data_IF_434351012958
#
_entry.id   IF_434351012958
#
_cell.length_a   1.000
_cell.length_b   1.000
_cell.length_c   1.000
_cell.angle_alpha   90.00
_cell.angle_beta   90.00
_cell.angle_gamma   90.00
#
_symmetry.space_group_name_H-M   'P 1'
#
loop_
_entity.id
_entity.type
_entity.pdbx_description
1 polymer ?
#
# COMPACT_ATOMS: atom_id res chain seq x y z
N UNK A 1 15.70 30.68 1.63
CA UNK A 1 14.54 29.93 2.53
C UNK A 1 13.90 30.71 3.04
N UNK A 2 12.64 30.89 3.05
CA UNK A 2 11.61 31.60 3.55
C UNK A 2 11.57 31.77 5.03
N UNK A 3 10.87 32.66 5.71
CA UNK A 3 10.18 31.95 7.03
C UNK A 3 9.39 31.05 7.05
N UNK A 4 8.26 30.36 6.04
CA UNK A 4 7.44 29.93 5.74
C UNK A 4 8.22 28.74 5.72
N UNK A 5 9.54 28.47 4.96
CA UNK A 5 9.73 26.94 4.64
C UNK A 5 10.66 26.36 6.06
N UNK A 6 10.99 27.53 7.14
CA UNK A 6 11.89 27.01 8.24
C UNK A 6 10.44 26.96 9.27
N UNK A 7 9.44 27.35 9.32
CA UNK A 7 8.34 26.75 10.07
C UNK A 7 7.31 25.39 9.19
N UNK A 8 7.61 25.30 7.92
CA UNK A 8 7.01 24.26 7.57
C UNK A 8 7.92 23.03 7.79
N UNK A 9 9.64 22.49 7.46
CA UNK A 9 10.88 21.99 8.02
C UNK A 9 10.61 21.53 9.81
N UNK A 10 10.22 22.74 10.87
CA UNK A 10 10.12 22.65 11.99
C UNK A 10 9.19 21.29 12.57
N UNK A 11 7.70 21.55 11.45
CA UNK A 11 6.54 21.02 12.07
C UNK A 11 6.71 19.80 11.52
N UNK A 12 8.08 19.54 9.96
CA UNK A 12 7.92 18.08 9.16
C UNK A 12 8.62 17.29 10.41
N UNK A 13 9.60 17.70 10.96
CA UNK A 13 10.98 17.51 11.75
C UNK A 13 10.39 16.97 13.11
N UNK A 14 9.13 17.68 14.05
CA UNK A 14 8.63 17.30 15.28
C UNK A 14 7.72 16.36 14.23
N UNK A 15 6.37 16.43 14.00
CA UNK A 15 6.08 14.93 13.13
C UNK A 15 6.42 14.28 13.10
N UNK A 16 7.49 14.16 12.36
CA UNK A 16 8.31 12.56 11.95
C UNK A 16 8.50 11.54 13.45
N UNK A 17 9.87 12.77 14.41
CA UNK A 17 9.99 12.01 15.57
C UNK A 17 8.82 11.80 16.23
N UNK A 18 7.68 12.74 16.77
CA UNK A 18 6.94 12.22 17.22
C UNK A 18 6.14 10.79 16.87
N UNK A 19 6.11 10.51 15.93
CA UNK A 19 5.36 9.32 14.54
C UNK A 19 6.07 8.16 15.11
N UNK A 20 7.74 8.51 14.47
CA UNK A 20 8.57 7.47 14.99
C UNK A 20 8.77 6.91 16.83
N UNK A 21 8.42 8.20 17.32
CA UNK A 21 8.46 7.58 19.05
C UNK A 21 6.99 6.78 19.73
N UNK A 22 5.69 7.41 18.78
CA UNK A 22 4.92 6.99 19.40
C UNK A 22 4.36 5.21 19.21
N UNK A 23 5.16 5.32 18.28
CA UNK A 23 4.88 3.99 17.61
C UNK A 23 5.74 2.67 18.26
N UNK A 24 6.73 3.46 19.43
CA UNK A 24 7.46 2.24 20.55
C UNK A 24 6.90 2.59 21.66
N UNK A 25 5.79 3.38 21.57
CA UNK A 25 5.20 3.05 23.06
C UNK A 25 4.87 1.39 23.16
N UNK A 26 5.10 0.96 24.25
CA UNK A 26 4.30 -0.16 24.67
C UNK A 26 3.31 0.38 25.78
N UNK A 27 2.26 0.84 25.43
CA UNK A 27 1.14 1.12 26.13
C UNK A 27 -0.21 0.80 25.31
N UNK A 28 -0.95 -0.04 26.43
CA UNK A 28 -2.49 -0.61 25.79
C UNK A 28 -3.16 0.00 24.96
N UNK A 29 -3.32 1.04 25.55
CA UNK A 29 -4.45 2.12 25.30
C UNK A 29 -3.85 3.07 23.63
N UNK A 30 -2.29 2.97 23.65
CA UNK A 30 -1.64 3.62 22.56
C UNK A 30 -1.52 2.50 21.46
N UNK A 31 -1.32 0.95 21.55
CA UNK A 31 -1.81 -0.02 20.87
C UNK A 31 -3.23 0.01 20.29
N UNK A 32 -4.15 0.13 20.80
CA UNK A 32 -5.46 0.01 20.57
C UNK A 32 -5.88 1.29 19.41
N UNK A 33 -5.39 2.21 19.89
CA UNK A 33 -5.72 3.55 18.88
C UNK A 33 -4.85 3.44 17.86
N UNK A 34 -3.68 3.34 17.95
CA UNK A 34 -2.91 2.61 16.67
C UNK A 34 -3.35 1.70 15.54
N UNK A 35 -3.87 0.56 16.49
CA UNK A 35 -4.77 -0.39 15.57
C UNK A 35 -5.75 -0.11 14.60
N UNK A 36 -6.43 1.11 15.33
CA UNK A 36 -7.65 1.69 14.66
C UNK A 36 -7.15 2.94 13.52
N UNK A 37 -6.31 3.53 14.33
CA UNK A 37 -5.58 4.85 13.33
C UNK A 37 -3.56 4.60 12.81
N UNK A 38 -3.90 4.52 12.08
CA UNK A 38 -2.07 3.81 12.21
C UNK A 38 -1.28 5.39 12.14
N UNK A 39 0.10 4.71 12.42
CA UNK A 39 0.89 6.03 12.98
C UNK A 39 1.23 7.30 11.27
N UNK A 40 1.17 6.48 10.68
CA UNK A 40 1.17 7.06 9.31
C UNK A 40 -0.15 8.14 8.92
N UNK A 41 -1.04 8.23 9.23
CA UNK A 41 -2.17 8.74 9.55
C UNK A 41 -2.02 10.03 10.45
N UNK A 42 -1.52 9.67 11.86
CA UNK A 42 -0.84 10.91 12.42
C UNK A 42 0.63 11.84 11.70
N UNK A 43 1.38 11.04 10.70
CA UNK A 43 2.11 11.58 9.63
C UNK A 43 1.18 12.93 9.18
N UNK A 44 0.57 12.25 8.53
CA UNK A 44 -0.38 13.72 7.72
C UNK A 44 -1.11 14.46 8.37
N UNK A 45 -2.06 13.71 9.26
CA UNK A 45 -3.05 15.03 10.08
C UNK A 45 -2.18 15.97 11.32
N UNK A 46 -1.27 15.28 11.30
CA UNK A 46 -0.44 16.28 12.82
C UNK A 46 -0.05 17.94 11.94
N UNK A 47 0.67 17.67 10.48
CA UNK A 47 1.39 18.94 10.29
C UNK A 47 -0.15 20.00 9.64
N UNK A 48 -1.08 19.17 8.97
CA UNK A 48 -2.54 19.59 8.76
C UNK A 48 -2.98 20.44 9.78
N UNK A 49 -3.27 19.72 11.09
CA UNK A 49 -3.47 20.21 12.30
C UNK A 49 -2.87 21.64 12.87
N UNK A 50 -1.79 22.21 12.48
CA UNK A 50 -0.94 23.20 12.81
C UNK A 50 -0.82 23.92 11.65
N UNK A 51 -1.12 23.79 10.28
CA UNK A 51 -1.58 24.62 9.34
C UNK A 51 -2.96 25.39 9.01
N UNK A 52 -3.63 24.42 9.99
CA UNK A 52 -4.70 25.52 10.24
C UNK A 52 -5.29 26.17 11.27
N UNK A 53 -4.74 25.49 12.83
CA UNK A 53 -4.35 26.03 13.98
C UNK A 53 -4.09 27.32 13.90
N UNK A 54 -3.11 27.78 12.80
CA UNK A 54 -2.22 28.86 13.12
C UNK A 54 -2.40 29.87 11.39
N UNK A 55 -3.16 29.34 10.96
CA UNK A 55 -3.65 30.12 9.39
C UNK A 55 -2.25 30.66 8.07
N UNK A 56 -1.69 28.72 8.87
CA UNK A 56 -0.69 29.14 8.04
C UNK A 56 -0.22 28.54 6.29
N UNK A 57 -0.69 28.83 5.31
CA UNK A 57 -0.75 28.28 3.62
C UNK A 57 1.08 28.06 3.36
N UNK A 58 1.18 26.77 3.96
CA UNK A 58 2.41 26.04 3.29
C UNK A 58 2.13 25.13 2.20
N UNK A 59 0.73 25.19 1.35
CA UNK A 59 1.21 24.70 0.07
C UNK A 59 1.84 24.54 -0.91
N UNK A 60 3.03 25.54 -0.92
CA UNK A 60 4.17 25.84 -1.69
C UNK A 60 5.63 26.03 -1.08
N UNK A 61 5.25 25.35 -0.13
CA UNK A 61 6.94 25.20 0.47
C UNK A 61 8.03 24.50 -0.51
N UNK A 62 9.11 24.77 -0.14
CA UNK A 62 10.34 24.14 -0.90
C UNK A 62 10.16 22.59 -0.78
N UNK A 63 9.56 22.09 0.57
CA UNK A 63 9.81 20.88 0.85
C UNK A 63 8.84 19.76 -0.16
N UNK A 64 8.03 20.35 -0.74
CA UNK A 64 6.89 19.68 -1.82
C UNK A 64 7.85 19.18 -2.97
N UNK A 65 8.40 20.13 -3.33
CA UNK A 65 9.40 19.43 -4.79
C UNK A 65 10.89 18.90 -4.06
N UNK A 66 11.10 19.05 -3.10
CA UNK A 66 12.47 18.05 -2.41
C UNK A 66 11.56 16.48 -2.20
N UNK A 67 10.82 16.51 -1.54
CA UNK A 67 9.95 15.25 -1.44
C UNK A 67 9.64 14.53 -2.67
N UNK A 68 9.41 15.73 -3.61
CA UNK A 68 8.52 14.39 -5.06
C UNK A 68 10.79 14.54 -5.63
N UNK A 69 11.22 15.34 -5.57
CA UNK A 69 12.60 15.02 -6.37
C UNK A 69 13.36 13.80 -5.70
N UNK A 70 13.37 14.20 -4.58
CA UNK A 70 14.49 13.41 -3.84
C UNK A 70 13.91 12.43 -2.50
N UNK A 71 12.73 12.60 -1.46
CA UNK A 71 12.65 11.61 -0.59
C UNK A 71 11.80 10.56 -1.34
N UNK A 72 10.90 10.76 -2.50
CA UNK A 72 10.30 9.71 -2.82
C UNK A 72 10.94 8.38 -4.03
N UNK A 73 11.81 8.78 -4.78
CA UNK A 73 12.56 8.81 -5.13
C UNK A 73 13.60 7.36 -4.45
N UNK A 74 13.89 7.97 -3.15
CA UNK A 74 14.92 6.76 -2.13
C UNK A 74 13.79 6.06 -1.74
N UNK A 75 12.52 6.07 -1.40
CA UNK A 75 11.60 5.65 -0.17
C UNK A 75 11.18 4.39 -1.44
N UNK A 76 11.27 4.82 -3.03
CA UNK A 76 11.08 3.48 -4.02
C UNK A 76 12.14 2.40 -3.89
N UNK A 77 13.28 3.22 -4.08
CA UNK A 77 14.79 2.21 -4.27
C UNK A 77 14.71 1.74 -2.67
N UNK A 78 14.41 2.12 -1.24
CA UNK A 78 15.11 1.48 -0.06
C UNK A 78 13.61 0.42 -0.52
N UNK A 79 12.16 0.50 -0.18
CA UNK A 79 11.44 -0.32 0.38
C UNK A 79 11.76 -1.57 -1.01
N UNK A 80 11.57 -1.37 -2.32
CA UNK A 80 11.93 -2.38 -3.45
C UNK A 80 13.55 -3.04 -3.35
N UNK A 81 14.05 -2.58 -2.76
CA UNK A 81 15.60 -3.16 -2.37
C UNK A 81 15.58 -4.18 -1.05
N UNK A 82 14.33 -3.87 -0.61
CA UNK A 82 14.20 -5.06 0.45
C UNK A 82 13.71 -6.57 0.20
N UNK A 83 12.88 -6.44 -1.08
CA UNK A 83 11.94 -7.66 -1.31
C UNK A 83 12.48 -8.78 -1.87
N UNK A 84 12.28 -9.56 -0.99
CA UNK A 84 12.74 -10.83 -1.42
C UNK A 84 12.14 -11.65 -2.38
N UNK A 85 12.43 -11.37 -3.61
CA UNK A 85 11.32 -12.23 -5.15
C UNK A 85 11.82 -12.94 -5.31
N UNK A 86 12.74 -14.04 -4.87
CA UNK A 86 13.26 -14.98 -5.72
C UNK A 86 12.82 -16.47 -4.86
N UNK A 87 12.30 -15.78 -3.59
CA UNK A 87 11.50 -16.80 -2.71
C UNK A 87 10.02 -17.38 -3.22
N UNK A 88 9.59 -16.30 -4.29
CA UNK A 88 8.31 -17.32 -4.63
C UNK A 88 8.03 -18.14 -5.21
N UNK A 89 9.23 -19.21 -5.71
CA UNK A 89 8.28 -20.40 -5.75
C UNK A 89 8.17 -21.35 -4.93
N UNK A 90 8.22 -21.18 -3.61
CA UNK A 90 7.66 -21.89 -2.90
C UNK A 90 6.46 -21.64 -2.20
N UNK A 91 5.51 -20.90 -3.15
CA UNK A 91 4.02 -20.59 -2.83
C UNK A 91 3.40 -21.75 -3.54
N UNK A 92 3.83 -21.95 -4.46
CA UNK A 92 2.96 -23.03 -5.22
C UNK A 92 2.25 -22.46 -6.67
N UNK A 93 1.82 -22.67 -8.00
CA UNK A 93 1.02 -21.97 -9.15
C UNK A 93 -0.09 -21.71 -8.68
N UNK A 94 -1.07 -22.43 -8.25
CA UNK A 94 -2.56 -22.33 -7.98
C UNK A 94 -2.62 -21.23 -6.67
N UNK A 95 -2.16 -21.27 -5.38
CA UNK A 95 -2.25 -19.92 -5.09
C UNK A 95 -1.97 -18.37 -5.59
N UNK A 96 -0.74 -18.64 -6.39
CA UNK A 96 -0.36 -17.83 -6.72
C UNK A 96 -1.12 -16.91 -7.92
N UNK A 97 -1.89 -17.72 -8.38
CA UNK A 97 -3.22 -17.51 -9.84
C UNK A 97 -4.18 -16.85 -9.06
N UNK A 98 -4.12 -17.37 -8.08
CA UNK A 98 -5.72 -17.11 -7.08
C UNK A 98 -4.97 -15.65 -6.48
N UNK A 99 -4.10 -15.42 -5.91
CA UNK A 99 -3.49 -13.82 -5.49
C UNK A 99 -3.14 -12.95 -6.56
N UNK A 100 -2.99 -13.31 -8.08
CA UNK A 100 -2.62 -12.18 -8.92
C UNK A 100 -4.44 -11.89 -9.04
N UNK A 101 -5.46 -13.12 -9.45
CA UNK A 101 -6.81 -13.17 -9.94
C UNK A 101 -7.05 -11.99 -8.88
N UNK A 102 -7.09 -11.81 -7.51
CA UNK A 102 -7.22 -11.32 -6.15
C UNK A 102 -7.54 -9.58 -6.84
N UNK A 103 -5.93 -9.72 -7.42
CA UNK A 103 -5.08 -8.57 -7.48
C UNK A 103 -5.88 -7.71 -8.50
N UNK A 104 -5.83 -8.31 -9.92
CA UNK A 104 -7.19 -8.24 -11.11
C UNK A 104 -8.13 -7.54 -10.55
N UNK A 105 -8.95 -8.31 -9.59
CA UNK A 105 -10.37 -7.94 -10.05
C UNK A 105 -10.19 -6.28 -8.64
N UNK A 106 -9.09 -6.69 -8.03
CA UNK A 106 -9.08 -5.01 -7.14
C UNK A 106 -8.52 -4.02 -7.94
N UNK A 107 -7.73 -4.21 -9.07
CA UNK A 107 -7.79 -2.88 -10.11
C UNK A 107 -8.25 -2.61 -11.20
N UNK A 108 -9.67 -4.00 -11.44
CA UNK A 108 -10.12 -3.60 -12.61
C UNK A 108 -11.99 -3.13 -12.34
N UNK A 109 -12.63 -3.65 -11.29
CA UNK A 109 -13.35 -3.82 -10.64
C UNK A 109 -14.13 -2.42 -10.34
N UNK A 110 -13.36 -1.48 -9.93
CA UNK A 110 -13.70 -0.12 -10.00
C UNK A 110 -14.23 0.15 -11.16
N UNK A 111 -13.68 0.13 -12.31
CA UNK A 111 -14.19 0.93 -13.47
C UNK A 111 -15.34 0.01 -13.65
N UNK A 112 -15.43 -1.00 -13.57
CA UNK A 112 -16.61 -1.84 -14.14
C UNK A 112 -17.93 -1.35 -13.05
N UNK A 113 -18.01 -1.09 -11.89
CA UNK A 113 -18.35 -0.20 -10.71
C UNK A 113 -18.93 0.89 -11.32
N UNK A 114 -18.04 1.72 -11.75
CA UNK A 114 -18.79 3.17 -11.88
C UNK A 114 -18.99 2.98 -13.31
N UNK A 115 -18.89 2.16 -14.29
CA UNK A 115 -19.88 2.06 -15.62
C UNK A 115 -21.12 1.54 -15.12
N UNK A 116 -21.15 1.03 -14.19
CA UNK A 116 -22.93 0.16 -13.98
C UNK A 116 -23.24 1.05 -13.69
N UNK A 117 -22.79 1.65 -12.32
CA UNK A 117 -23.54 2.91 -11.92
C UNK A 117 -23.93 4.05 -12.67
N UNK A 118 -23.20 4.09 -13.54
CA UNK A 118 -23.36 5.21 -14.46
C UNK A 118 -24.61 5.15 -15.08
N UNK A 119 -25.37 3.77 -15.36
CA UNK A 119 -25.86 3.34 -16.14
C UNK A 119 -27.45 3.28 -15.64
N UNK A 120 -27.35 3.32 -14.45
CA UNK A 120 -27.92 3.50 -13.54
C UNK A 120 -28.56 5.05 -13.19
N UNK A 121 -27.81 5.94 -12.81
CA UNK A 121 -27.72 6.93 -12.41
C UNK A 121 -26.73 7.89 -13.15
N UNK A 122 -27.46 8.43 -13.91
CA UNK A 122 -26.21 9.33 -14.67
C UNK A 122 -25.39 10.89 -13.90
N UNK A 123 -26.22 10.87 -12.78
CA UNK A 123 -25.06 11.78 -11.90
C UNK A 123 -24.13 11.36 -11.21
N UNK A 124 -24.18 10.22 -10.67
CA UNK A 124 -22.91 9.25 -10.23
C UNK A 124 -22.05 9.35 -11.56
N UNK A 125 -21.88 9.24 -13.05
CA UNK A 125 -21.23 9.52 -13.81
C UNK A 125 -20.66 10.66 -13.75
N UNK A 126 -21.46 12.15 -13.66
CA UNK A 126 -20.97 13.20 -13.12
C UNK A 126 -20.26 12.70 -11.95
N UNK A 127 -20.15 12.62 -11.12
CA UNK A 127 -19.54 12.43 -9.88
C UNK A 127 -18.07 11.54 -10.01
N UNK A 128 -18.12 10.82 -10.55
CA UNK A 128 -17.06 10.06 -10.48
C UNK A 128 -15.93 10.18 -11.99
N UNK A 129 -16.37 10.92 -13.05
CA UNK A 129 -15.64 11.16 -14.01
C UNK A 129 -15.39 12.58 -14.29
N UNK A 130 -16.84 13.55 -14.28
CA UNK A 130 -16.94 14.79 -14.17
C UNK A 130 -16.07 15.30 -13.16
N UNK A 131 -16.63 14.87 -12.41
CA UNK A 131 -15.68 16.16 -10.72
C UNK A 131 -14.33 14.92 -10.48
N UNK A 132 -13.79 13.99 -11.25
CA UNK A 132 -12.80 13.23 -10.79
C UNK A 132 -12.73 12.52 -9.83
N UNK A 133 -13.87 12.08 -9.19
CA UNK A 133 -13.36 11.24 -7.56
C UNK A 133 -13.04 9.90 -7.87
N UNK A 134 -12.48 9.19 -9.44
CA UNK A 134 -12.22 7.92 -9.56
C UNK A 134 -10.86 8.26 -9.52
N UNK A 135 -10.57 9.45 -8.99
CA UNK A 135 -8.58 9.65 -8.94
C UNK A 135 -8.73 9.03 -7.06
N UNK A 136 -10.14 8.99 -6.10
CA UNK A 136 -10.04 8.69 -5.08
C UNK A 136 -9.74 6.75 -4.99
N UNK A 137 -10.11 6.51 -5.91
CA UNK A 137 -10.28 4.62 -6.05
C UNK A 137 -8.99 4.15 -6.65
N UNK A 138 -7.93 5.21 -7.10
CA UNK A 138 -6.74 4.67 -7.02
C UNK A 138 -5.69 4.51 -6.30
N UNK A 139 -5.41 5.38 -5.70
CA UNK A 139 -4.35 5.32 -3.77
C UNK A 139 -5.77 4.40 -3.23
N UNK A 140 -6.49 3.82 -3.55
CA UNK A 140 -7.37 2.54 -2.67
C UNK A 140 -6.28 1.51 -3.26
N UNK A 141 -6.39 1.12 -4.48
CA UNK A 141 -6.19 -0.07 -5.17
C UNK A 141 -4.61 -0.40 -5.01
N UNK A 142 -3.67 0.87 -4.83
CA UNK A 142 -2.27 1.21 -4.52
C UNK A 142 -2.08 0.60 -2.85
N UNK A 143 -2.94 1.14 -2.10
CA UNK A 143 -3.09 0.72 -0.52
C UNK A 143 -3.33 -0.45 -0.27
N UNK A 144 -4.38 -1.07 -1.09
CA UNK A 144 -4.77 -2.84 -1.21
C UNK A 144 -3.62 -3.27 -1.95
N UNK A 145 -3.27 -3.39 -2.89
CA UNK A 145 -2.12 -4.27 -3.03
C UNK A 145 -0.91 -4.02 -3.26
N UNK A 146 -0.27 -2.62 -2.82
CA UNK A 146 1.06 -2.22 -3.28
C UNK A 146 1.39 -1.88 -1.66
N UNK A 147 0.65 -1.34 -0.71
CA UNK A 147 0.78 -1.12 0.76
C UNK A 147 0.92 0.59 0.53
N UNK A 148 1.06 1.19 1.80
CA UNK A 148 1.07 2.08 1.37
C UNK A 148 2.50 3.67 1.08
N UNK A 149 3.55 2.76 0.33
CA UNK A 149 4.67 3.37 -0.76
C UNK A 149 3.65 3.27 -2.40
N UNK A 150 3.12 1.99 -2.67
CA UNK A 150 2.05 2.32 -3.87
C UNK A 150 0.94 3.10 -4.24
N UNK A 151 0.43 3.50 -2.51
CA UNK A 151 -0.85 4.22 -2.46
C UNK A 151 -0.53 5.70 -2.32
N UNK A 152 0.94 6.15 -1.78
CA UNK A 152 1.47 6.86 -2.26
C UNK A 152 1.89 7.96 -3.64
N UNK A 153 2.67 6.73 -4.10
CA UNK A 153 2.72 6.99 -5.68
C UNK A 153 1.60 7.00 -6.69
N UNK A 154 1.01 6.15 -6.54
CA UNK A 154 -0.41 6.71 -7.06
C UNK A 154 -1.32 7.67 -7.10
N UNK A 155 -1.17 8.31 -5.72
CA UNK A 155 -1.71 9.40 -5.34
C UNK A 155 -1.14 10.96 -5.97
N UNK A 156 -0.28 10.49 -6.06
CA UNK A 156 1.00 11.55 -6.88
C UNK A 156 0.40 10.95 -8.67
N UNK A 157 0.55 10.16 -9.37
CA UNK A 157 -0.06 9.87 -10.50
C UNK A 157 -1.29 10.00 -10.99
N UNK A 158 -2.36 9.47 -10.42
CA UNK A 158 -3.74 9.97 -10.62
C UNK A 158 -4.13 11.73 -10.35
N UNK A 159 -2.53 12.08 -9.61
CA UNK A 159 -3.09 13.77 -9.30
C UNK A 159 -4.43 14.03 -8.74
N UNK A 160 -4.77 12.87 -7.04
CA UNK A 160 -5.33 12.93 -6.10
C UNK A 160 -5.61 13.98 -5.82
N UNK A 161 -6.30 15.10 -5.65
CA UNK A 161 -6.71 16.16 -4.40
C UNK A 161 -6.58 15.73 -2.94
N UNK A 162 -5.78 16.44 -2.31
CA UNK A 162 -5.32 16.12 -0.82
C UNK A 162 -6.00 15.43 0.23
N UNK A 163 -7.17 16.52 0.17
CA UNK A 163 -8.78 16.28 0.82
C UNK A 163 -9.02 15.04 0.49
N UNK A 164 -9.36 14.82 -1.10
CA UNK A 164 -9.86 13.19 -1.33
C UNK A 164 -8.98 12.54 -0.94
N UNK A 165 -8.16 12.19 -0.93
CA UNK A 165 -6.83 11.06 -0.53
C UNK A 165 -6.97 11.12 1.07
N UNK A 166 -6.99 11.98 1.55
CA UNK A 166 -7.24 12.04 3.57
C UNK A 166 -8.69 11.25 3.71
N UNK A 167 -9.66 11.54 2.57
CA UNK A 167 -10.80 10.98 2.61
C UNK A 167 -10.77 9.38 2.87
N UNK A 168 -10.26 9.17 1.67
CA UNK A 168 -9.86 7.96 1.27
C UNK A 168 -8.91 6.90 2.31
N UNK A 169 -7.79 7.92 2.60
CA UNK A 169 -6.57 7.25 3.81
C UNK A 169 -7.43 6.47 4.76
N UNK A 170 -8.36 7.85 5.71
CA UNK A 170 -9.35 7.09 6.81
C UNK A 170 -10.10 5.62 6.36
N UNK A 171 -11.48 6.04 4.93
CA UNK A 171 -11.59 5.02 5.02
C UNK A 171 -11.18 3.40 4.30
N UNK A 172 -9.98 3.34 3.68
CA UNK A 172 -9.22 2.39 3.99
C UNK A 172 -9.23 1.53 4.72
N UNK A 173 -8.53 2.59 5.94
CA UNK A 173 -7.98 2.11 7.30
C UNK A 173 -8.95 1.12 8.21
N UNK A 174 -10.33 2.28 7.73
CA UNK A 174 -11.39 1.10 8.66
C UNK A 174 -11.73 0.17 7.97
N UNK A 175 -11.75 -0.09 6.52
CA UNK A 175 -12.36 -1.13 6.30
C UNK A 175 -10.91 -2.20 5.79
N UNK A 176 -10.12 -1.89 5.84
CA UNK A 176 -8.77 -3.11 6.17
C UNK A 176 -9.15 -3.55 7.38
N UNK A 177 -9.52 -2.74 8.17
CA UNK A 177 -9.46 -3.06 9.92
C UNK A 177 -10.43 -4.13 10.09
N UNK A 178 -11.69 -4.01 10.15
CA UNK A 178 -13.18 -4.55 9.80
C UNK A 178 -12.68 -6.10 8.44
N UNK A 179 -12.00 -5.83 7.79
CA UNK A 179 -11.52 -6.55 6.67
C UNK A 179 -10.88 -7.78 7.45
N UNK A 180 -9.69 -7.31 7.94
CA UNK A 180 -8.69 -8.21 8.73
C UNK A 180 -10.09 -9.47 9.76
N UNK A 181 -10.79 -8.50 10.51
CA UNK A 181 -11.17 -9.13 11.69
C UNK A 181 -12.01 -10.40 10.45
N UNK A 182 -13.06 -9.67 9.40
CA UNK A 182 -13.51 -10.81 8.69
C UNK A 182 -12.79 -11.95 8.17
N UNK A 183 -11.40 -12.23 7.71
CA UNK A 183 -10.71 -12.79 7.29
C UNK A 183 -9.87 -13.85 8.43
N UNK A 184 -10.09 -13.40 9.87
CA UNK A 184 -9.61 -14.29 10.84
C UNK A 184 -10.62 -15.15 10.96
N UNK A 185 -11.97 -14.60 11.09
CA UNK A 185 -13.02 -15.60 11.18
C UNK A 185 -12.88 -16.90 9.85
N UNK A 186 -13.24 -16.11 8.47
CA UNK A 186 -12.81 -17.08 7.57
C UNK A 186 -11.79 -18.47 7.39
N UNK A 187 -10.62 -17.83 7.78
CA UNK A 187 -9.68 -18.97 7.88
C UNK A 187 -9.68 -19.95 9.10
N UNK A 188 -9.89 -19.41 10.01
CA UNK A 188 -10.89 -20.95 11.07
C UNK A 188 -11.87 -21.49 10.56
N UNK A 189 -12.69 -21.39 9.64
CA UNK A 189 -13.97 -21.83 9.33
C UNK A 189 -13.26 -22.82 7.61
N UNK A 190 -12.52 -22.20 7.41
CA UNK A 190 -11.54 -22.94 5.95
C UNK A 190 -11.90 -24.31 5.66
N UNK A 191 -11.53 -25.27 6.83
CA UNK A 191 -11.76 -26.29 6.90
C UNK A 191 -13.05 -27.17 6.55
N UNK A 192 -14.22 -27.05 7.53
CA UNK A 192 -15.50 -26.79 7.26
C UNK A 192 -15.93 -26.26 5.83
N UNK A 193 -15.40 -25.08 5.40
CA UNK A 193 -16.15 -24.66 4.23
C UNK A 193 -15.28 -25.63 2.98
N UNK A 194 -14.07 -26.26 2.79
CA UNK A 194 -13.94 -27.23 2.06
C UNK A 194 -14.43 -28.43 2.29
N UNK A 195 -15.50 -29.28 3.38
CA UNK A 195 -15.90 -29.84 3.26
C UNK A 195 -17.46 -29.73 2.86
N UNK A 196 -17.93 -28.38 2.96
CA UNK A 196 -19.32 -28.11 2.34
C UNK A 196 -19.23 -28.18 0.72
N UNK A 197 -17.92 -27.62 0.19
CA UNK A 197 -17.85 -27.47 -1.26
C UNK A 197 -17.36 -28.36 -2.23
N UNK A 198 -17.12 -29.62 -1.49
CA UNK A 198 -16.17 -30.53 -1.54
C UNK A 198 -15.06 -30.58 -2.61
N UNK A 199 -14.04 -29.68 -1.59
CA UNK A 199 -13.04 -29.53 -2.27
C UNK A 199 -12.18 -30.41 -1.35
N UNK A 200 -10.94 -31.37 -1.67
CA UNK A 200 -10.04 -32.23 -1.22
C UNK A 200 -8.57 -31.95 -1.40
N UNK A 201 -8.24 -30.60 -1.41
CA UNK A 201 -6.77 -30.44 -1.97
C UNK A 201 -5.96 -30.36 -0.73
N UNK A 202 -4.84 -31.15 -0.47
CA UNK A 202 -4.13 -30.90 0.49
C UNK A 202 -3.03 -29.84 0.77
N UNK A 203 -2.57 -29.55 1.69
CA UNK A 203 -2.07 -28.07 1.81
C UNK A 203 -0.83 -28.88 1.97
N UNK A 204 -0.05 -27.84 1.26
CA UNK A 204 1.74 -27.99 0.94
C UNK A 204 2.39 -28.21 2.09
N UNK A 205 3.34 -29.25 2.29
CA UNK A 205 4.48 -29.64 3.70
C UNK A 205 5.02 -28.30 3.66
N UNK A 206 5.49 -28.38 5.08
CA UNK A 206 6.16 -27.36 5.40
C UNK A 206 7.45 -26.91 4.75
N UNK A 207 7.48 -25.53 4.03
CA UNK A 207 8.98 -25.04 3.73
C UNK A 207 9.33 -24.17 4.35
N UNK A 208 10.53 -24.07 5.11
CA UNK A 208 11.48 -23.23 5.54
C UNK A 208 11.53 -22.02 4.67
N UNK A 209 10.90 -21.06 4.97
CA UNK A 209 11.50 -19.66 4.31
C UNK A 209 12.67 -19.36 4.64
N UNK A 210 13.91 -19.18 4.25
CA UNK A 210 15.17 -18.67 4.99
C UNK A 210 15.26 -17.31 4.49
N UNK A 211 14.38 -16.46 5.49
CA UNK A 211 15.04 -14.61 4.97
C UNK A 211 16.40 -14.77 5.55
N UNK A 212 17.49 -14.10 4.85
CA UNK A 212 19.08 -14.10 4.58
C UNK A 212 18.84 -13.72 6.13
N UNK A 213 19.37 -15.05 6.92
CA UNK A 213 20.19 -15.02 8.30
C UNK A 213 21.65 -14.85 7.80
N UNK A 214 22.77 -13.65 8.10
CA UNK A 214 23.69 -13.72 8.78
C UNK A 214 24.84 -13.89 7.86
N UNK A 215 25.08 -12.93 7.19
CA UNK A 215 26.41 -12.46 6.35
C UNK A 215 26.63 -11.05 6.57
N UNK A 216 28.11 -10.45 6.31
CA UNK A 216 28.82 -9.51 5.89
C UNK A 216 27.92 -8.54 5.20
N UNK A 217 27.02 -7.46 5.87
CA UNK A 217 26.25 -6.62 5.39
C UNK A 217 26.90 -5.28 4.75
N UNK A 218 26.61 -5.15 3.52
CA UNK A 218 26.85 -3.45 3.39
C UNK A 218 26.74 -2.30 4.55
N UNK A 219 27.81 -1.67 4.64
CA UNK A 219 27.62 -1.13 5.49
C UNK A 219 26.33 0.18 5.18
N UNK A 220 25.72 1.24 6.40
CA UNK A 220 24.58 1.69 5.50
C UNK A 220 24.72 2.96 4.90
N UNK A 221 25.96 3.15 5.37
CA UNK A 221 26.39 4.78 4.46
C UNK A 221 26.83 4.46 3.13
N UNK A 222 26.97 3.23 2.66
CA UNK A 222 27.59 3.02 1.37
C UNK A 222 26.23 2.88 0.48
N UNK A 223 25.12 2.33 1.14
CA UNK A 223 23.45 1.66 0.83
C UNK A 223 22.84 3.50 0.67
N UNK A 224 23.19 4.34 1.45
CA UNK A 224 22.92 6.05 1.06
C UNK A 224 23.77 6.32 0.06
N UNK A 225 24.78 6.39 -0.08
CA UNK A 225 25.30 6.64 -1.32
C UNK A 225 24.89 5.97 -2.40
N UNK A 226 24.62 5.21 -2.62
CA UNK A 226 23.95 4.17 -3.82
C UNK A 226 22.69 4.63 -4.17
N UNK A 227 22.02 5.04 -3.24
CA UNK A 227 20.75 5.76 -3.64
C UNK A 227 20.70 6.94 -3.76
N UNK A 228 21.59 7.50 -3.28
CA UNK A 228 21.52 8.99 -3.61
C UNK A 228 22.30 9.00 -5.18
N UNK A 229 23.38 8.67 -5.81
CA UNK A 229 23.70 8.38 -6.89
C UNK A 229 23.16 7.80 -7.80
N UNK A 230 22.03 6.99 -7.72
CA UNK A 230 21.26 6.63 -8.89
C UNK A 230 19.76 7.68 -8.72
N UNK A 231 19.38 7.84 -7.46
CA UNK A 231 18.89 9.33 -7.80
C UNK A 231 19.26 10.42 -8.33
N UNK A 232 20.24 11.15 -8.45
CA UNK A 232 21.46 12.11 -9.14
C UNK A 232 21.26 11.37 -10.37
N UNK A 233 21.99 10.43 -10.88
CA UNK A 233 21.44 10.36 -12.52
C UNK A 233 20.42 10.27 -13.18
N UNK A 234 18.78 9.15 -12.05
CA UNK A 234 18.02 9.72 -12.73
C UNK A 234 17.51 11.44 -12.80
N UNK A 235 17.43 11.98 -11.97
CA UNK A 235 17.43 13.25 -12.00
C UNK A 235 18.33 13.97 -12.83
N UNK A 236 19.09 13.85 -13.69
CA UNK A 236 19.63 14.53 -14.82
C UNK A 236 19.43 14.03 -15.69
N UNK A 237 18.73 12.55 -15.81
CA UNK A 237 18.36 12.21 -16.95
C UNK A 237 16.63 12.74 -17.54
N UNK A 238 16.61 13.63 -16.82
CA UNK A 238 15.13 14.45 -16.69
C UNK A 238 13.83 13.64 -17.34
N UNK A 239 13.65 12.15 -17.04
CA UNK A 239 12.58 11.34 -17.36
C UNK A 239 11.07 11.48 -17.00
N UNK A 240 10.21 11.64 -17.27
CA UNK A 240 8.84 11.20 -16.54
C UNK A 240 8.82 10.86 -14.99
N UNK A 241 8.03 11.49 -14.43
CA UNK A 241 7.58 10.66 -12.87
C UNK A 241 7.10 9.02 -13.24
N UNK A 242 6.49 8.84 -14.07
CA UNK A 242 6.00 7.36 -14.14
C UNK A 242 7.58 6.26 -14.57
N UNK A 243 8.06 7.03 -15.77
CA UNK A 243 9.49 6.33 -16.05
C UNK A 243 10.24 6.11 -14.80
N UNK A 244 10.34 7.39 -14.05
CA UNK A 244 11.35 7.40 -12.93
C UNK A 244 10.60 6.23 -11.66
N UNK A 245 9.41 6.25 -11.38
CA UNK A 245 9.06 4.99 -10.41
C UNK A 245 8.83 3.86 -11.03
N UNK A 246 9.14 3.48 -12.26
CA UNK A 246 8.93 2.05 -13.20
C UNK A 246 10.57 1.31 -12.93
N UNK A 247 11.96 2.23 -13.44
CA UNK A 247 12.89 2.11 -13.18
C UNK A 247 13.38 2.12 -12.21
N UNK A 248 13.32 2.86 -10.85
CA UNK A 248 13.35 2.81 -9.61
C UNK A 248 13.24 1.67 -8.96
N UNK A 249 11.84 1.21 -8.98
CA UNK A 249 11.18 -0.10 -9.22
C UNK A 249 12.20 -1.50 -9.21
N UNK A 250 12.32 -1.40 -10.34
CA UNK A 250 13.18 -2.27 -10.84
C UNK A 250 14.82 -2.38 -10.83
N UNK A 251 15.24 -1.14 -10.58
CA UNK A 251 16.90 -0.93 -10.11
C UNK A 251 16.89 -1.55 -8.62
N UNK A 252 15.96 -1.10 -7.83
CA UNK A 252 15.54 -1.62 -5.98
C UNK A 252 15.79 -3.22 -5.81
N UNK A 253 14.38 -3.68 -6.81
CA UNK A 253 14.52 -5.24 -6.83
C UNK A 253 15.75 -5.72 -7.15
N UNK A 254 16.58 -5.09 -8.40
CA UNK A 254 17.59 -5.72 -8.62
C UNK A 254 18.70 -5.79 -7.82
N UNK A 255 18.86 -4.71 -6.85
CA UNK A 255 19.90 -4.67 -5.99
C UNK A 255 19.68 -5.54 -4.55
N UNK A 256 18.21 -5.53 -4.25
CA UNK A 256 18.29 -6.35 -2.99
C UNK A 256 18.14 -8.22 -3.42
N UNK A 257 18.06 -8.20 -4.74
CA UNK A 257 17.67 -9.71 -4.84
C UNK A 257 19.49 -10.38 -5.47
N UNK A 258 20.40 -9.35 -6.07
CA UNK A 258 21.17 -10.00 -6.78
C UNK A 258 22.63 -9.55 -6.11
N UNK A 259 22.41 -8.28 -5.26
CA UNK A 259 23.46 -8.05 -4.50
C UNK A 259 23.47 -9.19 -3.18
N UNK A 260 24.02 -9.90 -2.66
CA UNK A 260 24.18 -11.26 -2.11
C UNK A 260 24.90 -10.61 -0.49
N UNK A 261 25.22 -9.08 0.02
CA UNK A 261 25.76 -8.42 0.99
C UNK A 261 24.63 -7.27 1.51
N UNK A 262 23.71 -7.37 0.30
CA UNK A 262 22.69 -5.90 0.19
C UNK A 262 21.88 -6.03 1.94
N UNK A 263 21.96 -4.76 2.30
CA UNK A 263 21.08 -4.95 3.98
C UNK A 263 20.05 -3.79 3.79
N UNK A 264 19.15 -5.01 3.50
CA UNK A 264 17.62 -5.09 3.38
C UNK A 264 16.95 -4.75 4.41
N UNK A 265 17.68 -5.05 6.01
CA UNK A 265 17.01 -4.32 7.31
C UNK A 265 17.00 -3.26 7.34
N UNK A 266 18.09 -2.07 7.26
CA UNK A 266 18.57 -1.04 6.56
C UNK A 266 17.41 -0.21 5.58
N UNK A 267 17.74 -0.67 4.28
CA UNK A 267 16.49 0.05 3.30
C UNK A 267 15.43 -0.35 3.96
N UNK A 268 14.84 -1.35 4.64
CA UNK A 268 13.35 -1.10 4.80
C UNK A 268 13.33 -0.25 5.93
N UNK A 269 14.08 -0.32 7.23
CA UNK A 269 13.77 1.29 8.36
C UNK A 269 13.90 2.37 6.94
N UNK A 270 15.11 2.58 6.41
CA UNK A 270 15.01 3.72 5.56
C UNK A 270 13.73 4.05 5.06
N UNK A 271 12.83 3.34 4.41
CA UNK A 271 12.16 3.72 3.37
C UNK A 271 10.73 3.44 4.53
N UNK A 272 10.40 3.06 5.70
CA UNK A 272 9.70 3.55 6.71
C UNK A 272 9.57 4.85 6.93
N UNK A 273 10.99 5.40 7.32
CA UNK A 273 11.23 6.68 7.95
C UNK A 273 10.91 7.55 6.67
N UNK A 274 11.44 7.42 5.20
CA UNK A 274 10.82 8.32 4.43
C UNK A 274 9.37 8.62 3.81
N UNK A 275 8.34 7.16 3.76
CA UNK A 275 7.21 7.28 3.95
C UNK A 275 6.42 8.46 4.90
N UNK A 276 6.87 7.81 6.56
CA UNK A 276 6.09 8.75 7.30
C UNK A 276 6.99 10.66 7.16
N UNK A 277 8.02 10.60 6.38
CA UNK A 277 8.55 12.18 5.70
C UNK A 277 7.63 12.58 4.80
N UNK A 278 7.22 11.85 3.70
CA UNK A 278 6.63 12.04 2.47
C UNK A 278 5.13 12.41 2.89
N UNK A 279 4.79 11.88 3.97
CA UNK A 279 3.05 12.35 4.50
C UNK A 279 3.06 13.10 5.39
N UNK A 280 4.11 13.70 6.15
CA UNK A 280 4.50 14.79 6.66
C UNK A 280 4.49 15.89 6.25
N UNK A 281 5.22 15.81 5.02
CA UNK A 281 5.19 16.96 3.84
C UNK A 281 3.99 17.31 3.25
N UNK A 282 3.25 16.12 2.79
CA UNK A 282 1.91 16.06 2.09
C UNK A 282 1.12 16.79 2.94
N UNK A 283 1.06 16.32 4.17
CA UNK A 283 -0.03 17.03 4.98
C UNK A 283 -0.21 18.80 5.60
N UNK A 284 1.29 19.01 4.99
CA UNK A 284 1.27 20.88 4.92
C UNK A 284 0.03 21.44 4.04
N UNK A 285 -0.20 20.74 2.97
CA UNK A 285 -1.23 21.18 1.81
C UNK A 285 -2.55 20.58 2.57
N UNK A 286 -3.14 19.85 3.38
CA UNK A 286 -4.27 19.75 3.01
C UNK A 286 -5.12 20.78 3.90
N UNK A 287 -6.24 20.91 3.70
CA UNK A 287 -7.55 21.43 4.22
C UNK A 287 -8.80 20.57 4.84
N UNK A 288 -9.26 20.70 6.02
CA UNK A 288 -9.90 20.58 6.59
C UNK A 288 -11.21 20.62 6.22
N UNK A 289 -11.67 21.79 5.60
CA UNK A 289 -13.11 22.34 4.65
C UNK A 289 -13.61 21.70 3.89
N UNK A 290 -13.04 20.67 3.46
CA UNK A 290 -13.45 20.05 2.44
C UNK A 290 -13.78 18.58 2.30
N UNK A 291 -12.82 17.91 3.60
CA UNK A 291 -12.96 16.89 3.98
C UNK A 291 -14.50 15.47 3.73
N UNK A 292 -14.96 14.99 3.03
CA UNK A 292 -16.07 14.28 3.05
C UNK A 292 -16.25 13.62 1.69
N UNK A 293 -16.98 12.18 1.81
CA UNK A 293 -17.11 11.35 0.81
C UNK A 293 -18.31 11.21 0.38
N UNK A 294 -18.69 11.46 -0.81
CA UNK A 294 -20.15 11.23 -0.88
C UNK A 294 -20.80 9.87 -0.69
N UNK A 295 -21.82 9.30 -0.52
CA UNK A 295 -22.22 8.22 0.14
C UNK A 295 -22.03 7.01 -0.78
N UNK A 296 -22.32 7.49 -1.68
CA UNK A 296 -21.99 6.30 -3.24
C UNK A 296 -20.81 6.02 -3.65
N UNK A 297 -20.18 6.89 -3.01
CA UNK A 297 -18.42 6.61 -3.04
C UNK A 297 -18.19 5.46 -2.19
N UNK A 298 -18.68 5.56 -0.48
CA UNK A 298 -18.49 4.88 0.28
C UNK A 298 -19.26 3.09 -0.23
N UNK A 299 -20.07 3.52 -0.65
CA UNK A 299 -21.33 2.18 -1.39
C UNK A 299 -20.34 1.37 -2.09
N UNK A 300 -19.18 2.30 -3.24
CA UNK A 300 -19.13 1.29 -4.22
C UNK A 300 -17.85 0.78 -3.85
N UNK A 301 -16.87 1.53 -2.87
CA UNK A 301 -15.86 0.69 -2.30
C UNK A 301 -16.28 -0.34 -1.24
N UNK A 302 -17.57 -0.43 -0.35
CA UNK A 302 -17.77 -1.60 0.15
C UNK A 302 -18.28 -2.81 -0.60
N UNK A 303 -19.16 -2.48 -1.44
CA UNK A 303 -19.63 -3.44 -3.09
C UNK A 303 -18.17 -4.24 -3.21
N UNK A 304 -17.18 -3.13 -3.93
CA UNK A 304 -15.95 -3.26 -4.26
C UNK A 304 -15.22 -4.50 -3.54
N UNK A 305 -15.07 -4.64 -2.24
CA UNK A 305 -14.26 -5.05 -1.47
C UNK A 305 -15.14 -6.73 -1.42
N UNK A 306 -16.79 -6.46 -0.80
CA UNK A 306 -17.27 -7.48 -0.99
C UNK A 306 -16.83 -8.51 -2.34
N UNK A 307 -17.40 -7.89 -3.78
CA UNK A 307 -17.19 -8.68 -4.65
C UNK A 307 -15.85 -8.84 -5.32
N UNK A 308 -14.73 -8.69 -4.76
CA UNK A 308 -13.46 -9.27 -4.78
C UNK A 308 -13.40 -10.56 -3.78
N UNK A 309 -14.03 -10.32 -2.80
CA UNK A 309 -14.07 -11.80 -1.81
C UNK A 309 -14.75 -12.90 -2.50
N UNK A 310 -15.95 -12.24 -3.30
CA UNK A 310 -16.96 -13.32 -3.59
C UNK A 310 -16.13 -13.91 -5.15
N UNK A 311 -15.40 -13.26 -5.90
CA UNK A 311 -14.84 -13.65 -7.13
C UNK A 311 -13.45 -14.28 -7.01
N UNK A 312 -12.74 -14.30 -5.69
CA UNK A 312 -11.73 -15.05 -4.84
C UNK A 312 -12.49 -15.78 -4.80
N UNK A 313 -13.49 -16.88 -4.01
CA UNK A 313 -14.41 -17.79 -3.37
C UNK A 313 -14.72 -18.59 -4.86
N UNK A 314 -14.71 -17.76 -6.38
CA UNK A 314 -15.25 -18.86 -7.27
C UNK A 314 -14.18 -18.98 -7.81
N UNK A 315 -12.94 -18.39 -8.09
CA UNK A 315 -11.67 -18.88 -8.31
C UNK A 315 -11.12 -19.59 -7.40
N UNK A 316 -11.25 -20.04 -6.52
CA UNK A 316 -10.55 -20.85 -5.62
C UNK A 316 -11.57 -21.95 -5.82
N UNK A 317 -12.95 -22.07 -5.93
CA UNK A 317 -13.54 -23.45 -6.47
C UNK A 317 -13.42 -23.99 -7.51
N UNK A 318 -13.39 -23.22 -8.36
CA UNK A 318 -12.95 -23.10 -10.08
C UNK A 318 -11.57 -24.12 -10.01
N UNK A 319 -10.55 -23.51 -9.52
CA UNK A 319 -8.97 -24.17 -9.27
C UNK A 319 -9.25 -25.58 -8.37
N UNK A 320 -10.15 -25.44 -7.28
CA UNK A 320 -9.97 -26.90 -6.74
C UNK A 320 -9.20 -26.96 -5.22
N UNK A 321 -8.71 -24.89 -5.01
CA UNK A 321 -7.79 -24.45 -4.22
C UNK A 321 -8.27 -24.83 -2.64
N UNK A 322 -7.58 -25.64 -1.76
CA UNK A 322 -7.97 -25.71 -0.63
C UNK A 322 -8.73 -24.11 -0.05
N UNK A 323 -9.99 -23.79 0.79
CA UNK A 323 -10.49 -22.49 0.70
C UNK A 323 -9.63 -21.52 1.84
N UNK A 324 -8.91 -22.14 2.49
CA UNK A 324 -7.64 -21.25 3.37
C UNK A 324 -6.88 -20.16 2.58
N UNK A 325 -6.77 -20.40 1.35
CA UNK A 325 -6.48 -19.97 0.59
C UNK A 325 -6.28 -18.34 0.31
N UNK A 326 -8.07 -18.75 0.34
CA UNK A 326 -8.40 -17.37 0.12
C UNK A 326 -8.31 -16.23 1.17
N UNK A 327 -8.65 -16.28 2.44
CA UNK A 327 -7.90 -15.31 3.25
C UNK A 327 -6.66 -15.03 3.20
N UNK A 328 -5.61 -16.22 3.07
CA UNK A 328 -4.28 -15.98 2.84
C UNK A 328 -3.80 -14.94 1.90
N UNK A 329 -4.60 -14.94 0.66
CA UNK A 329 -4.05 -14.43 -0.46
C UNK A 329 -4.72 -12.78 -0.63
N UNK A 330 -6.20 -12.70 0.12
CA UNK A 330 -7.02 -11.65 -0.04
C UNK A 330 -5.97 -10.83 1.20
N UNK A 331 -5.77 -11.16 2.20
CA UNK A 331 -4.96 -10.41 3.26
C UNK A 331 -3.33 -9.95 2.70
N UNK A 332 -2.87 -11.05 1.65
CA UNK A 332 -1.97 -10.86 1.39
C UNK A 332 -1.64 -9.31 0.47
N UNK A 333 -2.96 -8.77 -0.59
CA UNK A 333 -3.42 -7.83 -1.09
C UNK A 333 -3.90 -6.54 0.05
N UNK A 334 -4.85 -7.09 0.68
CA UNK A 334 -5.67 -5.51 1.45
C UNK A 334 -4.33 -5.58 2.93
N UNK A 335 -3.90 -6.53 4.08
CA UNK A 335 -3.25 -6.49 4.71
C UNK A 335 -1.47 -6.50 4.66
N UNK A 336 -1.41 -6.49 3.32
CA UNK A 336 0.39 -6.23 3.46
C UNK A 336 0.98 -7.43 4.53
N UNK A 337 2.49 -6.71 4.29
CA UNK A 337 3.44 -7.92 4.53
C UNK A 337 3.03 -7.69 6.40
N UNK A 338 2.54 -6.89 7.39
CA UNK A 338 2.39 -6.90 8.77
C UNK A 338 1.14 -7.62 8.96
N UNK A 339 -0.06 -8.01 8.12
CA UNK A 339 -1.07 -8.41 8.44
C UNK A 339 -1.34 -9.74 8.19
N UNK A 340 -1.16 -9.95 6.89
CA UNK A 340 -1.32 -10.96 6.64
C UNK A 340 -0.90 -12.35 6.62
N UNK A 341 0.72 -12.03 7.47
CA UNK A 341 1.81 -12.92 8.21
C UNK A 341 0.58 -13.48 9.58
N UNK A 342 0.22 -12.32 10.11
CA UNK A 342 -0.59 -12.57 11.72
C UNK A 342 -1.78 -13.07 11.36
N UNK A 343 -2.47 -12.75 10.65
CA UNK A 343 -4.11 -13.80 10.11
C UNK A 343 -3.99 -15.13 10.37
N UNK A 344 -2.76 -15.20 8.99
CA UNK A 344 -2.57 -16.61 8.79
C UNK A 344 -1.94 -17.42 9.94
N UNK A 345 -1.19 -16.93 11.10
CA UNK A 345 -0.09 -17.17 11.76
C UNK A 345 -1.46 -18.04 12.85
N UNK A 346 -2.16 -17.02 13.28
CA UNK A 346 -3.81 -17.51 14.41
C UNK A 346 -4.06 -18.58 14.32
N UNK A 347 -3.96 -19.27 13.13
CA UNK A 347 -4.52 -20.98 12.53
C UNK A 347 -4.12 -21.75 11.91
N UNK A 348 -2.96 -21.20 11.06
CA UNK A 348 -1.62 -21.98 10.30
C UNK A 348 -0.76 -21.11 10.19
N UNK A 349 0.08 -21.72 11.03
CA UNK A 349 1.37 -21.21 11.38
C UNK A 349 2.56 -21.89 10.23
N UNK A 350 2.07 -22.88 10.00
CA UNK A 350 2.90 -23.82 8.77
C UNK A 350 2.64 -22.86 7.80
N UNK A 351 1.66 -22.23 7.44
CA UNK A 351 1.44 -21.55 5.54
C UNK A 351 1.85 -19.55 5.95
N UNK A 352 2.33 -19.11 7.28
CA UNK A 352 2.50 -18.08 7.67
C UNK A 352 3.70 -17.39 6.33
N UNK A 353 4.88 -18.64 5.95
CA UNK A 353 5.78 -18.42 4.74
C UNK A 353 5.29 -17.45 3.84
N UNK A 354 4.37 -18.74 3.52
CA UNK A 354 3.48 -18.10 1.96
C UNK A 354 2.46 -16.62 2.25
N UNK A 355 1.84 -16.75 3.20
CA UNK A 355 1.70 -15.64 3.30
C UNK A 355 2.51 -14.05 3.37
N UNK A 356 3.98 -14.46 3.84
CA UNK A 356 4.46 -13.21 3.75
C UNK A 356 4.87 -13.24 2.15
N UNK A 357 5.36 -14.17 1.61
CA UNK A 357 5.75 -14.14 0.16
C UNK A 357 4.81 -14.03 -1.00
N UNK A 358 2.84 -13.79 -0.52
CA UNK A 358 2.36 -12.87 -1.01
C UNK A 358 2.35 -12.16 -0.88
N UNK A 359 2.44 -11.04 0.13
CA UNK A 359 2.47 -9.81 0.97
C UNK A 359 3.73 -9.31 0.06
N UNK A 360 4.60 -9.59 -0.04
CA UNK A 360 6.15 -9.18 -0.80
C UNK A 360 5.65 -9.03 -2.28
N UNK A 361 5.09 -9.89 -2.88
CA UNK A 361 4.89 -9.83 -4.31
C UNK A 361 3.41 -8.83 -4.30
N UNK A 362 2.54 -8.87 -3.62
CA UNK A 362 1.88 -7.69 -3.72
C UNK A 362 2.70 -6.38 -3.45
N UNK A 363 3.83 -6.38 -2.96
CA UNK A 363 3.81 -4.41 -2.60
C UNK A 363 5.36 -4.42 -4.01
N UNK A 364 5.43 -5.92 -4.59
CA UNK A 364 6.09 -5.44 -6.04
C UNK A 364 5.22 -4.90 -6.91
N UNK A 365 3.86 -5.75 -7.04
CA UNK A 365 3.06 -5.19 -8.12
C UNK A 365 2.16 -4.29 -7.94
N UNK A 366 1.98 -3.56 -6.71
CA UNK A 366 0.79 -2.58 -6.22
C UNK A 366 0.84 -1.46 -7.12
N UNK A 367 2.38 -0.98 -7.38
CA UNK A 367 2.15 0.26 -8.41
C UNK A 367 1.54 -0.03 -9.67
N UNK A 368 2.08 -0.92 -10.85
CA UNK A 368 1.67 -1.67 -11.35
C UNK A 368 0.42 -1.77 -11.83
N UNK A 369 -0.24 -2.57 -10.54
CA UNK A 369 -1.91 -2.56 -11.15
C UNK A 369 -2.85 -1.49 -11.13
N UNK A 370 -2.31 -0.50 -9.88
CA UNK A 370 -2.99 0.77 -9.69
C UNK A 370 -2.28 1.27 -10.84
N UNK A 371 -1.18 1.77 -11.52
CA UNK A 371 -0.88 2.04 -13.14
C UNK A 371 -2.53 1.65 -14.44
N UNK A 372 -2.36 -0.03 -14.46
CA UNK A 372 -3.63 -0.07 -15.57
C UNK A 372 -4.95 0.33 -14.92
N UNK A 373 -5.08 0.73 -13.53
CA UNK A 373 -6.34 1.27 -12.95
C UNK A 373 -6.35 2.64 -13.47
N UNK A 374 -5.69 3.74 -13.21
CA UNK A 374 -5.13 4.71 -14.04
C UNK A 374 -5.75 4.26 -15.47
N UNK A 375 -4.75 3.96 -16.26
CA UNK A 375 -5.05 3.89 -17.48
C UNK A 375 -6.40 3.76 -18.50
N UNK A 376 -7.14 2.43 -17.38
CA UNK A 376 -8.36 2.41 -17.93
C UNK A 376 -9.40 3.38 -17.53
N UNK A 377 -9.50 4.09 -16.28
CA UNK A 377 -9.79 5.51 -16.13
C UNK A 377 -10.04 6.23 -17.83
N UNK A 378 -8.70 6.33 -17.86
CA UNK A 378 -8.17 7.90 -19.00
C UNK A 378 -8.96 7.07 -20.17
N UNK A 379 -8.91 5.74 -20.32
CA UNK A 379 -9.88 5.30 -22.00
C UNK A 379 -11.84 5.97 -21.35
N UNK A 380 -11.83 5.83 -19.99
CA UNK A 380 -13.89 6.33 -20.33
C UNK A 380 -13.96 8.13 -19.91
N UNK A 381 -12.72 8.28 -19.46
CA UNK A 381 -12.72 10.02 -18.89
C UNK A 381 -12.50 10.68 -20.69
#
# INVERSE_FOLDING_TARGET
MGNLDLIAFGIVLFTVVFVLRISKIKNRIIEKILDWFPAILFAYVIPAGFTHLFGWDLSSVYLHNLSRNWIIPVTILAVMSALPFRQLAIVGIRPLVLFFIGSAIIATLPIILVLLISIVDPSSSDLFIGQGFWKGLVPIVGGWIGGSTSQLILKELAQTPESLFLSVLVLDNILVNIWTILMFQFIKKGEVLNVIFGIKDPIPDQSEVTLNKGGRKIFPLITILIFTGIVVIIFFLNISFLSMVVSLSIIGLVLGNFIKVWNTRFSLQLGGICIILVMAILGLRLDFSNLSLPMIFIFLVVIWLILHFVGMLICAKILKLNLVWVPIASMANLGGISTAPAVTAAYRKDLMPHAILLAILSMVTGTGWGMLTIYLFEQIN
#
